data_IF_083405254768
#
_entry.id   IF_083405254768
#
_cell.length_a   1.000
_cell.length_b   1.000
_cell.length_c   1.000
_cell.angle_alpha   90.00
_cell.angle_beta   90.00
_cell.angle_gamma   90.00
#
_symmetry.space_group_name_H-M   'P 1'
#
loop_
_entity.id
_entity.type
_entity.pdbx_description
1 polymer ?
#
# COMPACT_ATOMS: atom_id res chain seq x y z
N UNK A 1 26.02 -6.36 -1.68
CA UNK A 1 25.70 -5.27 -2.25
C UNK A 1 24.52 -5.26 -3.01
N UNK A 2 24.05 -6.48 -3.85
CA UNK A 2 23.24 -6.22 -4.78
C UNK A 2 22.12 -6.16 -4.58
N UNK A 3 21.56 -6.48 -3.36
CA UNK A 3 20.49 -5.71 -2.40
C UNK A 3 20.56 -4.51 -2.29
N UNK A 4 21.23 -3.84 -2.05
CA UNK A 4 21.14 -2.06 -1.44
C UNK A 4 21.05 -1.47 -2.82
N UNK A 5 21.68 -1.92 -4.17
CA UNK A 5 21.38 -1.27 -5.46
C UNK A 5 19.89 -1.70 -6.50
N UNK A 6 19.64 -3.27 -6.03
CA UNK A 6 18.06 -3.32 -6.30
C UNK A 6 17.46 -2.36 -5.97
N UNK A 7 17.44 -2.51 -4.38
CA UNK A 7 16.77 -1.31 -3.48
C UNK A 7 16.42 0.04 -4.60
N UNK A 8 17.57 1.09 -4.40
CA UNK A 8 17.73 1.95 -4.90
C UNK A 8 17.59 2.20 -6.35
N UNK A 9 17.49 1.03 -6.68
CA UNK A 9 16.69 1.18 -8.37
C UNK A 9 15.17 1.44 -8.35
N UNK A 10 14.60 0.61 -7.79
CA UNK A 10 13.52 0.42 -7.19
C UNK A 10 12.79 1.78 -6.86
N UNK A 11 13.31 2.45 -6.04
CA UNK A 11 13.04 3.93 -5.26
C UNK A 11 13.22 4.98 -6.67
N UNK A 12 14.08 4.61 -7.52
CA UNK A 12 14.76 5.26 -8.77
C UNK A 12 13.31 5.76 -9.77
N UNK A 13 12.75 4.50 -9.63
CA UNK A 13 11.80 4.03 -10.43
C UNK A 13 10.47 4.26 -10.32
N UNK A 14 10.10 4.73 -8.70
CA UNK A 14 8.91 4.83 -7.88
C UNK A 14 9.41 6.80 -7.90
N UNK A 15 10.79 7.24 -8.56
CA UNK A 15 10.46 9.12 -8.65
C UNK A 15 9.61 9.43 -10.05
N UNK A 16 9.78 8.92 -11.03
CA UNK A 16 8.50 8.90 -11.98
C UNK A 16 7.22 9.48 -11.72
N UNK A 17 6.43 8.23 -11.33
CA UNK A 17 5.10 8.71 -11.23
C UNK A 17 4.89 10.00 -9.60
N UNK A 18 6.26 9.91 -8.78
CA UNK A 18 6.10 11.13 -8.10
C UNK A 18 6.12 12.58 -8.58
N UNK A 19 7.06 12.74 -9.56
CA UNK A 19 7.05 13.95 -10.39
C UNK A 19 5.80 14.22 -11.23
N UNK A 20 5.07 13.07 -11.63
CA UNK A 20 4.01 13.08 -12.15
C UNK A 20 2.76 13.62 -10.93
N UNK A 21 2.77 13.29 -10.23
CA UNK A 21 2.02 13.76 -8.89
C UNK A 21 2.48 15.52 -8.39
N UNK A 22 3.56 15.67 -7.99
CA UNK A 22 4.07 16.63 -7.50
C UNK A 22 3.45 17.62 -9.24
N UNK A 23 3.58 17.54 -10.01
CA UNK A 23 3.19 18.01 -11.49
C UNK A 23 1.67 18.41 -11.69
N UNK A 24 1.34 17.15 -11.52
CA UNK A 24 -0.64 17.47 -11.33
C UNK A 24 -0.84 18.45 -10.73
N UNK A 25 -0.06 18.25 -8.83
CA UNK A 25 -0.28 19.01 -7.67
C UNK A 25 -0.14 21.15 -8.05
N UNK A 26 0.87 20.88 -8.51
CA UNK A 26 1.38 22.07 -9.94
C UNK A 26 0.16 22.91 -10.78
N UNK A 27 0.06 22.08 -11.21
CA UNK A 27 -0.83 22.68 -12.30
C UNK A 27 -2.28 22.81 -11.55
N UNK A 28 -2.81 21.87 -10.34
CA UNK A 28 -4.11 22.14 -9.50
C UNK A 28 -4.07 23.80 -8.61
N UNK A 29 -2.77 23.64 -8.24
CA UNK A 29 -2.56 25.03 -7.33
C UNK A 29 -2.53 26.07 -8.26
N UNK A 30 -1.86 25.87 -9.50
CA UNK A 30 -2.02 27.18 -10.32
C UNK A 30 -3.24 27.48 -11.18
N UNK A 31 -4.18 26.78 -11.15
CA UNK A 31 -5.33 26.98 -11.74
C UNK A 31 -6.28 27.32 -10.15
N UNK A 32 -6.39 27.03 -8.86
CA UNK A 32 -6.70 28.10 -7.95
C UNK A 32 -6.10 29.44 -7.93
N UNK A 33 -5.05 29.48 -8.26
CA UNK A 33 -4.43 30.80 -7.56
C UNK A 33 -4.58 31.78 -8.77
N UNK A 34 -4.69 30.85 -9.85
CA UNK A 34 -4.80 31.71 -10.85
C UNK A 34 -6.81 32.52 -10.95
N UNK A 35 -7.57 31.61 -10.43
CA UNK A 35 -8.97 32.10 -10.01
C UNK A 35 -8.99 33.16 -8.59
N UNK A 36 -8.11 32.93 -7.67
CA UNK A 36 -8.65 33.41 -6.48
C UNK A 36 -7.44 35.02 -6.96
N UNK A 37 -7.03 35.19 -7.74
CA UNK A 37 -6.26 36.40 -8.45
C UNK A 37 -6.59 37.30 -9.31
N UNK A 38 -7.84 36.59 -10.34
CA UNK A 38 -8.75 37.09 -10.73
C UNK A 38 -10.06 37.87 -10.19
N UNK A 39 -10.33 37.22 -9.53
CA UNK A 39 -11.28 37.47 -8.46
C UNK A 39 -11.75 38.92 -7.53
N UNK A 40 -10.03 39.33 -7.26
CA UNK A 40 -8.95 40.55 -6.95
C UNK A 40 -9.41 41.36 -7.55
N UNK A 41 -9.72 41.71 -8.82
CA UNK A 41 -9.79 42.79 -10.24
C UNK A 41 -10.70 42.83 -10.40
N UNK A 42 -11.51 43.83 -10.10
CA UNK A 42 -12.93 44.10 -10.59
C UNK A 42 -13.48 44.45 -12.17
N UNK A 43 -12.83 43.32 -12.84
CA UNK A 43 -13.15 43.14 -14.55
C UNK A 43 -12.87 41.78 -14.57
N UNK A 44 -13.87 41.44 -15.38
CA UNK A 44 -13.76 40.14 -16.33
C UNK A 44 -14.11 39.07 -15.09
N UNK A 45 -15.61 38.33 -15.18
CA UNK A 45 -16.06 37.04 -15.02
C UNK A 45 -14.84 36.03 -14.79
N UNK A 46 -14.75 35.64 -13.59
CA UNK A 46 -13.48 34.62 -13.59
C UNK A 46 -13.90 33.38 -14.13
N UNK A 47 -13.60 32.56 -15.02
CA UNK A 47 -13.39 31.33 -15.31
C UNK A 47 -12.41 30.46 -14.85
N UNK A 48 -13.09 29.92 -13.94
CA UNK A 48 -12.10 28.73 -13.61
C UNK A 48 -11.91 27.58 -14.40
N UNK A 49 -10.32 27.43 -14.40
CA UNK A 49 -9.65 26.55 -15.39
C UNK A 49 -9.46 25.32 -15.27
N UNK A 50 -11.30 24.95 -15.15
CA UNK A 50 -11.47 23.67 -15.04
C UNK A 50 -10.72 22.25 -15.85
N UNK A 51 -10.42 22.31 -16.88
CA UNK A 51 -9.46 21.49 -17.76
C UNK A 51 -8.00 21.09 -17.21
N UNK A 52 -7.52 22.55 -16.57
CA UNK A 52 -6.54 22.80 -15.51
C UNK A 52 -6.17 21.72 -14.14
N UNK A 53 -7.41 21.99 -13.59
CA UNK A 53 -7.74 21.53 -12.64
C UNK A 53 -8.18 20.30 -12.20
N UNK A 54 -8.60 19.72 -12.73
CA UNK A 54 -9.37 18.44 -13.32
C UNK A 54 -8.24 17.51 -13.84
N UNK A 55 -7.45 17.62 -14.86
CA UNK A 55 -6.16 17.32 -15.76
C UNK A 55 -5.17 17.43 -14.72
N UNK A 56 -4.70 17.94 -13.87
CA UNK A 56 -4.19 18.16 -12.91
C UNK A 56 -3.96 16.76 -11.39
N UNK A 57 -5.82 17.19 -10.93
CA UNK A 57 -5.94 16.13 -10.50
C UNK A 57 -6.32 14.51 -10.94
N UNK A 58 -6.31 14.17 -12.09
CA UNK A 58 -6.40 13.01 -12.60
C UNK A 58 -4.96 12.34 -12.48
N UNK A 59 -3.85 13.52 -12.84
CA UNK A 59 -2.51 12.97 -13.01
C UNK A 59 -2.02 12.72 -11.93
N UNK A 60 -2.37 13.82 -10.93
CA UNK A 60 -2.35 13.82 -9.24
C UNK A 60 -2.39 12.55 -8.89
N UNK A 61 -3.94 12.02 -8.71
CA UNK A 61 -4.23 10.74 -8.37
C UNK A 61 -3.77 9.84 -9.12
N UNK A 62 -3.41 9.85 -10.33
CA UNK A 62 -2.66 8.48 -10.27
C UNK A 62 -1.26 8.24 -10.18
N UNK A 63 -0.49 9.49 -10.13
CA UNK A 63 0.87 9.29 -9.25
C UNK A 63 0.69 9.02 -7.93
N UNK A 64 0.25 9.24 -7.43
CA UNK A 64 -0.26 9.33 -5.56
C UNK A 64 -0.60 7.53 -5.26
N UNK A 65 -1.79 7.24 -6.14
CA UNK A 65 -2.62 5.83 -6.24
C UNK A 65 -2.07 4.91 -6.60
N UNK A 66 -0.37 4.88 -7.92
CA UNK A 66 0.48 4.18 -8.35
C UNK A 66 1.45 4.23 -7.26
N UNK A 67 1.66 5.02 -6.49
CA UNK A 67 3.04 4.69 -5.62
C UNK A 67 2.10 4.44 -4.12
N UNK A 68 0.97 4.29 -3.69
CA UNK A 68 0.50 3.84 -3.00
C UNK A 68 0.12 2.50 -3.04
N UNK A 69 -0.33 2.33 -4.49
CA UNK A 69 -0.29 0.45 -4.94
C UNK A 69 1.29 -0.31 -5.33
N UNK A 70 1.53 0.26 -5.51
CA UNK A 70 3.35 -0.19 -5.66
C UNK A 70 3.59 -0.70 -3.88
N UNK A 71 3.54 0.28 -2.93
CA UNK A 71 4.08 0.25 -1.86
C UNK A 71 3.30 -0.81 -1.32
N UNK A 72 1.56 -1.38 -1.34
CA UNK A 72 0.64 -1.57 -1.04
C UNK A 72 0.42 -3.17 -1.37
N UNK A 73 1.25 -3.43 -2.53
CA UNK A 73 2.18 -4.76 -3.09
C UNK A 73 3.27 -5.28 -2.85
N UNK A 74 3.80 -4.21 -2.84
CA UNK A 74 5.66 -4.54 -2.05
C UNK A 74 5.46 -4.78 -0.59
N UNK A 75 4.75 -4.53 0.12
CA UNK A 75 4.50 -4.27 1.59
C UNK A 75 3.86 -5.99 2.07
N UNK A 76 2.61 -6.39 0.74
CA UNK A 76 2.31 -7.37 0.91
C UNK A 76 3.47 -9.04 1.08
N UNK A 77 4.42 -9.05 0.05
CA UNK A 77 5.28 -10.16 0.03
C UNK A 77 6.14 -9.94 1.11
N UNK A 78 6.38 -9.12 1.81
CA UNK A 78 7.06 -9.05 3.25
C UNK A 78 6.69 -9.68 4.83
N UNK A 79 5.54 -9.91 4.37
CA UNK A 79 4.62 -10.11 5.46
C UNK A 79 4.64 -9.35 6.44
N UNK A 80 4.51 -7.80 6.41
CA UNK A 80 4.74 -6.93 7.39
C UNK A 80 2.71 -6.52 7.78
N UNK A 81 1.98 -7.25 7.07
CA UNK A 81 0.39 -6.97 7.61
C UNK A 81 0.51 -7.82 9.41
N UNK A 82 -0.21 -7.09 9.80
CA UNK A 82 -0.85 -7.56 11.04
C UNK A 82 -1.38 -8.57 11.40
N UNK A 83 -1.09 -9.02 12.26
CA UNK A 83 -1.37 -10.67 12.87
C UNK A 83 -3.07 -10.68 11.84
N UNK A 84 -3.60 -9.97 11.84
CA UNK A 84 -4.82 -9.83 11.67
C UNK A 84 -5.73 -10.38 10.35
N UNK A 85 -4.45 -10.00 9.19
CA UNK A 85 -4.68 -10.83 7.55
C UNK A 85 -3.60 -11.99 7.80
N UNK A 86 -3.43 -12.82 9.19
CA UNK A 86 -2.55 -14.27 8.80
C UNK A 86 -3.46 -15.32 8.65
N UNK A 87 -3.83 -16.14 7.40
CA UNK A 87 -4.37 -17.49 7.74
C UNK A 87 -4.21 -18.25 8.87
N UNK A 88 -5.26 -18.52 9.81
CA UNK A 88 -5.41 -18.95 11.03
C UNK A 88 -4.88 -20.47 10.64
N UNK A 89 -3.38 -20.85 11.49
CA UNK A 89 -2.69 -21.72 10.87
C UNK A 89 -3.52 -22.89 11.72
N UNK A 90 -4.13 -23.65 11.25
CA UNK A 90 -5.09 -24.99 12.21
C UNK A 90 -4.04 -25.28 13.33
N UNK A 91 -4.60 -25.24 14.27
CA UNK A 91 -4.13 -25.69 15.78
C UNK A 91 -3.93 -27.60 15.20
N UNK A 92 -2.62 -27.99 15.14
CA UNK A 92 -2.22 -29.29 15.34
C UNK A 92 -3.05 -30.36 16.07
N UNK A 93 -3.74 -31.69 15.56
CA UNK A 93 -4.43 -32.59 16.27
C UNK A 93 -3.87 -32.74 17.88
N UNK A 94 -4.71 -32.67 18.41
CA UNK A 94 -4.50 -33.49 20.19
C UNK A 94 -3.51 -34.70 19.78
N UNK A 95 -2.37 -34.81 20.39
CA UNK A 95 -2.23 -36.18 19.98
C UNK A 95 -2.73 -36.87 21.21
N UNK A 96 -3.58 -37.97 20.47
CA UNK A 96 -3.82 -39.29 21.26
C UNK A 96 -2.95 -39.86 22.05
N UNK A 97 -3.16 -39.78 23.91
CA UNK A 97 -3.06 -40.62 25.09
C UNK A 97 -2.81 -42.00 24.30
N UNK A 98 -1.63 -42.20 23.69
CA UNK A 98 -2.14 -44.07 23.81
C UNK A 98 -1.68 -44.70 25.15
N UNK A 99 -2.67 -44.85 25.41
CA UNK A 99 -3.24 -45.35 26.88
C UNK A 99 -2.77 -47.28 26.70
N UNK A 100 -1.41 -47.02 26.47
CA UNK A 100 -1.23 -48.70 25.88
C UNK A 100 0.22 -49.26 26.96
N UNK A 101 0.50 -48.38 27.45
CA UNK A 101 1.49 -48.80 29.17
C UNK A 101 0.87 -49.42 30.34
N UNK A 102 1.26 -50.34 30.49
CA UNK A 102 0.54 -51.17 31.90
C UNK A 102 -0.78 -51.54 31.90
N UNK A 103 -1.08 -52.97 31.24
CA UNK A 103 -1.67 -54.15 32.18
C UNK A 103 -0.83 -54.74 32.26
N UNK A 104 0.07 -55.23 33.80
CA UNK A 104 0.98 -56.43 33.90
C UNK A 104 0.04 -57.45 33.74
N UNK A 105 0.88 -58.68 32.84
CA UNK A 105 0.54 -59.81 32.49
C UNK A 105 0.41 -60.46 33.73
N UNK A 106 -0.52 -60.43 34.70
CA UNK A 106 -0.48 -61.55 36.13
C UNK A 106 -0.45 -62.96 35.47
N UNK A 107 1.00 -63.73 34.91
CA UNK A 107 1.15 -64.89 34.51
C UNK A 107 0.28 -65.58 35.57
N UNK A 108 0.14 -67.33 35.19
CA UNK A 108 -0.62 -68.44 35.65
C UNK A 108 0.47 -68.58 37.10
N UNK A 109 -0.03 -68.34 37.91
CA UNK A 109 -0.18 -69.70 39.28
C UNK A 109 -1.55 -69.64 39.43
N UNK A 110 -1.98 -70.93 39.14
CA UNK A 110 -2.05 -72.92 39.99
C UNK A 110 -3.06 -73.71 39.21
#
# INVERSE_FOLDING_TARGET
>A
MKLVLQRLIAILLLVIPGLMAAYGFLLMKDALYDYFAQMGVDAITPDFAWVKFIGGAILFLIGVGFIGGWIFFRDRKHNYLSSRFRPKVPRPPRPERTDSAQRPQDGNTE
#
